data_IF_163297734656
#
_entry.id   IF_163297734656
#
_cell.length_a   1.000
_cell.length_b   1.000
_cell.length_c   1.000
_cell.angle_alpha   90.00
_cell.angle_beta   90.00
_cell.angle_gamma   90.00
#
_symmetry.space_group_name_H-M   'P 1'
#
loop_
_entity.id
_entity.type
_entity.pdbx_description
1 polymer ?
#
# COMPACT_ATOMS: atom_id res chain seq x y z
N UNK A 1 24.48 15.56 -1.36
CA UNK A 1 23.25 15.70 -2.48
C UNK A 1 22.20 16.14 -1.60
N UNK A 2 22.31 17.43 -1.03
CA UNK A 2 21.41 18.30 -0.02
C UNK A 2 20.30 18.17 -0.87
N UNK A 3 18.75 17.04 -0.43
CA UNK A 3 17.44 17.17 -0.90
C UNK A 3 16.99 17.87 0.00
N UNK A 4 16.44 19.07 -0.37
CA UNK A 4 15.49 20.21 0.41
C UNK A 4 14.19 19.09 0.55
N UNK A 5 13.72 19.32 2.11
CA UNK A 5 12.09 18.70 1.95
C UNK A 5 11.35 19.10 1.31
N UNK A 6 11.06 20.19 0.51
CA UNK A 6 9.88 20.87 -0.40
C UNK A 6 10.11 20.58 -1.67
N UNK A 7 11.26 19.42 -2.05
CA UNK A 7 11.15 19.14 -3.42
C UNK A 7 9.91 17.90 -3.93
N UNK A 8 9.16 18.63 -5.15
CA UNK A 8 8.43 17.49 -5.66
C UNK A 8 9.02 16.60 -6.75
N UNK A 9 9.01 15.33 -6.88
CA UNK A 9 9.52 14.46 -7.81
C UNK A 9 8.22 13.71 -8.84
N UNK A 10 9.07 13.35 -9.77
CA UNK A 10 8.08 12.39 -10.66
C UNK A 10 8.33 11.12 -10.24
N UNK A 11 7.49 10.12 -9.94
CA UNK A 11 7.52 8.78 -8.63
C UNK A 11 6.27 8.47 -8.82
N UNK A 12 6.70 6.88 -8.95
CA UNK A 12 5.05 6.10 -9.10
C UNK A 12 4.76 5.15 -7.86
N UNK A 13 3.75 5.11 -6.99
CA UNK A 13 4.07 4.31 -5.80
C UNK A 13 2.71 3.73 -5.98
N UNK A 14 2.85 1.96 -5.27
CA UNK A 14 2.19 1.37 -5.30
C UNK A 14 2.01 0.56 -3.93
N UNK A 15 0.77 0.96 -3.41
CA UNK A 15 0.08 0.53 -1.65
C UNK A 15 -0.28 -0.94 -1.94
N UNK A 16 0.05 -1.41 -1.01
CA UNK A 16 -1.10 -2.81 -0.60
C UNK A 16 -1.99 -2.53 1.01
N UNK A 17 -2.88 -2.10 0.32
CA UNK A 17 -3.85 -1.76 2.53
C UNK A 17 -3.63 -3.10 2.53
N UNK A 18 -3.83 -4.14 2.20
CA UNK A 18 -4.47 -5.15 2.87
C UNK A 18 -3.07 -6.43 3.03
N UNK A 19 -1.69 -5.43 2.93
CA UNK A 19 -0.46 -6.99 3.16
C UNK A 19 -0.73 -7.90 2.05
N UNK A 20 -0.10 -9.07 2.51
CA UNK A 20 -0.27 -10.18 2.11
C UNK A 20 -1.62 -10.65 2.21
N UNK A 21 -2.51 -10.42 2.36
CA UNK A 21 -3.68 -11.44 2.77
C UNK A 21 -4.57 -10.98 0.97
N UNK A 22 -5.18 -12.04 0.89
CA UNK A 22 -5.94 -12.57 -0.17
C UNK A 22 -7.11 -13.63 0.12
N UNK A 23 -7.88 -13.76 -0.39
CA UNK A 23 -9.17 -14.36 -0.16
C UNK A 23 -9.15 -15.33 -1.00
N UNK A 24 -8.03 -15.53 -1.92
CA UNK A 24 -7.91 -16.65 -2.82
C UNK A 24 -6.29 -17.47 -2.14
N UNK A 25 -6.71 -18.90 -2.79
CA UNK A 25 -5.25 -19.88 -2.31
C UNK A 25 -4.72 -20.33 -3.60
N UNK A 26 -4.40 -18.79 -3.97
CA UNK A 26 -3.73 -19.95 -5.74
C UNK A 26 -2.05 -20.75 -5.54
N UNK A 27 -2.28 -21.78 -6.33
CA UNK A 27 -1.13 -22.50 -5.90
C UNK A 27 0.33 -22.15 -6.51
N UNK A 28 0.07 -21.21 -6.92
CA UNK A 28 1.37 -20.54 -7.53
C UNK A 28 1.69 -18.96 -6.97
N UNK A 29 0.93 -18.93 -5.84
CA UNK A 29 1.08 -17.22 -5.19
C UNK A 29 1.97 -17.58 -3.94
N UNK A 30 3.32 -17.00 -4.46
CA UNK A 30 4.55 -16.72 -3.68
C UNK A 30 3.79 -15.71 -2.07
N UNK A 31 2.85 -15.57 -2.01
CA UNK A 31 2.52 -13.79 -1.14
C UNK A 31 2.23 -14.67 0.18
N UNK A 32 1.28 -15.63 -0.19
CA UNK A 32 0.79 -16.91 1.12
C UNK A 32 1.78 -17.03 1.77
N UNK A 33 3.04 -17.31 1.36
CA UNK A 33 4.05 -17.72 2.48
C UNK A 33 4.59 -17.25 3.56
N UNK A 34 4.26 -16.05 3.29
CA UNK A 34 3.96 -14.92 4.51
C UNK A 34 3.59 -14.81 5.58
N UNK A 35 2.66 -15.42 5.62
CA UNK A 35 1.97 -15.62 6.74
C UNK A 35 2.91 -16.76 7.96
N UNK A 36 3.46 -17.28 7.49
CA UNK A 36 4.31 -18.59 8.47
C UNK A 36 5.49 -17.84 8.43
N UNK A 37 6.20 -16.89 7.43
CA UNK A 37 7.23 -16.50 7.71
C UNK A 37 7.45 -15.03 8.47
N UNK A 38 6.56 -14.27 8.85
CA UNK A 38 5.75 -13.47 9.45
C UNK A 38 6.15 -13.47 11.12
N UNK A 39 5.62 -14.94 11.69
CA UNK A 39 5.29 -15.19 12.76
C UNK A 39 3.70 -13.97 12.93
N UNK A 40 3.08 -14.07 11.95
CA UNK A 40 2.28 -12.51 11.84
C UNK A 40 0.62 -13.33 12.52
N UNK A 41 0.37 -13.37 14.07
CA UNK A 41 -0.79 -13.12 14.01
C UNK A 41 -1.57 -12.16 13.37
N UNK A 42 -2.39 -12.93 13.04
CA UNK A 42 -4.03 -12.08 12.23
C UNK A 42 -4.22 -10.65 12.92
N UNK A 43 -3.26 -9.63 13.41
CA UNK A 43 -3.42 -8.31 13.91
C UNK A 43 -3.95 -7.22 13.54
N UNK A 44 -4.44 -6.10 14.03
CA UNK A 44 -4.87 -5.13 12.69
C UNK A 44 -4.06 -4.75 12.11
N UNK A 45 -3.00 -4.55 12.83
CA UNK A 45 -1.79 -3.76 12.31
C UNK A 45 -1.79 -4.12 10.96
N UNK A 46 -1.97 -4.90 10.67
CA UNK A 46 -1.48 -5.68 8.96
C UNK A 46 -2.49 -4.88 7.52
N UNK A 47 -3.48 -4.52 8.39
CA UNK A 47 -4.41 -3.20 7.53
C UNK A 47 -4.32 -1.95 6.98
N UNK A 48 -4.13 -1.26 6.51
CA UNK A 48 -3.79 0.55 6.32
C UNK A 48 -5.14 1.19 6.96
N UNK A 49 -5.29 1.85 7.92
CA UNK A 49 -6.00 2.17 8.57
C UNK A 49 -7.19 3.65 7.86
N UNK A 50 -8.07 4.03 8.04
CA UNK A 50 -8.49 4.99 6.67
C UNK A 50 -7.69 6.61 7.69
N UNK A 51 -7.06 6.49 8.33
CA UNK A 51 -5.74 7.81 9.20
C UNK A 51 -4.86 7.79 7.97
N UNK A 52 -4.54 5.92 8.06
CA UNK A 52 -3.21 6.27 7.36
C UNK A 52 -3.28 6.23 5.47
N UNK A 53 -4.60 5.77 5.37
CA UNK A 53 -5.09 5.99 3.76
C UNK A 53 -5.22 7.49 3.55
N UNK A 54 -5.78 8.11 4.28
CA UNK A 54 -5.92 10.18 4.00
C UNK A 54 -4.50 10.16 4.05
N UNK A 55 -4.01 10.12 5.23
CA UNK A 55 -2.30 10.63 5.36
C UNK A 55 -1.51 9.75 3.92
N UNK A 56 -1.60 8.92 3.64
CA UNK A 56 -1.50 8.70 2.29
C UNK A 56 -1.43 9.08 0.76
N UNK A 57 -2.64 9.17 0.53
CA UNK A 57 -3.42 9.91 -0.34
C UNK A 57 -2.80 11.82 0.16
N UNK A 58 -2.38 12.26 1.11
CA UNK A 58 -2.59 13.42 0.98
C UNK A 58 -0.39 13.57 0.82
N UNK A 59 0.17 13.18 1.48
CA UNK A 59 1.42 12.64 1.32
C UNK A 59 2.17 12.41 0.06
N UNK A 60 1.11 11.76 -0.89
CA UNK A 60 1.71 11.24 -2.29
C UNK A 60 1.27 12.47 -2.96
N UNK A 61 0.18 13.19 -2.99
CA UNK A 61 -0.14 14.33 -3.58
C UNK A 61 0.84 15.66 -3.50
N UNK A 62 0.98 15.93 -2.44
CA UNK A 62 2.45 16.96 -1.87
C UNK A 62 3.63 16.66 -2.75
N UNK A 63 3.92 15.46 -2.70
CA UNK A 63 5.51 15.30 -2.94
C UNK A 63 5.25 15.19 -4.17
N UNK A 64 4.38 14.53 -4.88
CA UNK A 64 4.29 14.24 -6.68
C UNK A 64 4.31 15.67 -7.75
N UNK A 65 5.41 15.51 -8.50
CA UNK A 65 5.82 16.95 -9.68
C UNK A 65 4.45 17.28 -10.50
N UNK A 66 3.81 16.34 -11.10
CA UNK A 66 2.81 16.28 -11.75
C UNK A 66 1.51 16.91 -11.27
N UNK A 67 0.46 16.86 -12.57
CA UNK A 67 -0.69 17.55 -12.71
C UNK A 67 -1.61 16.48 -12.04
N UNK A 68 -1.37 15.15 -13.02
CA UNK A 68 -2.28 14.55 -12.64
C UNK A 68 -1.02 13.03 -11.78
N UNK A 69 -1.58 12.22 -10.72
CA UNK A 69 -1.26 11.14 -9.92
C UNK A 69 -1.99 10.03 -9.87
N UNK A 70 -1.02 9.04 -10.34
CA UNK A 70 -1.73 7.44 -10.35
C UNK A 70 -1.69 7.11 -9.12
N UNK A 71 -3.24 6.14 -8.58
CA UNK A 71 -2.96 5.63 -7.43
C UNK A 71 -2.84 4.20 -7.41
N UNK A 72 -1.49 3.38 -7.74
CA UNK A 72 -1.87 2.09 -7.98
C UNK A 72 -2.10 1.34 -6.91
N UNK A 73 -2.75 0.12 -6.62
CA UNK A 73 -3.20 -0.80 -5.34
C UNK A 73 -2.61 -2.22 -5.49
N UNK A 74 -1.95 -2.88 -4.80
CA UNK A 74 -1.84 -4.27 -5.08
C UNK A 74 -2.27 -4.95 -3.43
N UNK A 75 -3.22 -6.24 -3.74
CA UNK A 75 -3.28 -7.09 -2.95
C UNK A 75 -5.10 -6.51 -2.67
N UNK A 76 -6.02 -7.94 -2.97
CA UNK A 76 -7.32 -7.50 -2.46
C UNK A 76 -8.06 -8.18 -1.40
N UNK A 77 -8.80 -7.57 -1.33
CA UNK A 77 -9.57 -8.03 -0.32
C UNK A 77 -10.98 -7.18 -0.86
N UNK A 78 -11.88 -8.24 -1.22
CA UNK A 78 -13.28 -7.42 -1.52
C UNK A 78 -13.97 -6.52 -0.55
N UNK A 79 -13.43 -6.36 0.20
CA UNK A 79 -14.27 -5.63 1.14
C UNK A 79 -13.48 -4.18 1.18
N UNK A 80 -12.94 -2.98 0.34
CA UNK A 80 -13.01 -1.83 0.15
C UNK A 80 -14.09 -1.48 -1.26
N UNK A 81 -14.54 -2.08 -1.48
CA UNK A 81 -15.34 -1.55 -2.91
C UNK A 81 -17.22 -1.78 -2.00
N UNK A 82 -17.24 -2.15 -0.89
CA UNK A 82 -18.88 -1.58 -0.32
C UNK A 82 -18.23 -0.58 0.88
#
# INVERSE_FOLDING_TARGET
MNISPTQRAYFHMMAKPVSYRCNLHCEYCFYLEKETMLNARKSPEQTMSDSMLRRYIRDYLRSHAGDTVDFAWQGVNLRWLD
#
